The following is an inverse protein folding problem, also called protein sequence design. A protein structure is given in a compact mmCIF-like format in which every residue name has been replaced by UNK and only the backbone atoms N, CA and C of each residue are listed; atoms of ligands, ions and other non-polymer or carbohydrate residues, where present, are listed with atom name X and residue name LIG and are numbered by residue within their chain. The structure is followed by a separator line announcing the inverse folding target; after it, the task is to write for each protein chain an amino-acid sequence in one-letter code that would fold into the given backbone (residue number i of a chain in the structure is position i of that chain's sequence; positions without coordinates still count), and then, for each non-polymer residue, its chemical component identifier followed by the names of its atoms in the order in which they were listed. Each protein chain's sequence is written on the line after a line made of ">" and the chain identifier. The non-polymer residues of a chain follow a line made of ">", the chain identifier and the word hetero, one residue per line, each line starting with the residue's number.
data_IF_180739376949
#
_entry.id   IF_180739376949
#
_cell.length_a   1.000
_cell.length_b   1.000
_cell.length_c   1.000
_cell.angle_alpha   90.00
_cell.angle_beta   90.00
_cell.angle_gamma   90.00
#
_symmetry.space_group_name_H-M   'P 1'
#
loop_
_entity.id
_entity.type
_entity.pdbx_description
1 polymer ?
#
# COMPACT_ATOMS: atom_id res chain seq x y z
N UNK A 1 -4.93 22.29 16.91
CA UNK A 1 -6.28 22.71 16.12
C UNK A 1 -6.65 21.74 15.60
N UNK A 2 -7.62 20.45 15.86
CA UNK A 2 -8.15 19.45 15.60
C UNK A 2 -9.46 19.39 15.18
N UNK A 3 -9.88 19.48 13.97
CA UNK A 3 -11.04 19.72 13.39
C UNK A 3 -12.00 18.68 13.79
N UNK A 4 -12.97 18.50 13.49
CA UNK A 4 -14.08 17.63 14.34
C UNK A 4 -13.79 16.42 13.42
N UNK A 5 -13.02 15.05 14.44
CA UNK A 5 -13.53 13.54 13.48
C UNK A 5 -14.55 13.79 13.74
N UNK A 6 -15.35 13.08 12.44
CA UNK A 6 -16.71 12.14 12.32
C UNK A 6 -16.94 11.69 13.19
N UNK A 7 -18.35 11.52 14.07
CA UNK A 7 -18.53 11.04 15.39
C UNK A 7 -18.92 9.39 14.84
N UNK A 8 -18.20 8.52 15.82
CA UNK A 8 -18.86 6.94 15.68
C UNK A 8 -17.90 6.09 15.20
N UNK A 9 -16.45 6.53 14.82
CA UNK A 9 -15.66 5.35 13.87
C UNK A 9 -14.44 5.20 14.80
N UNK A 10 -14.63 4.12 15.67
CA UNK A 10 -13.20 3.52 15.98
C UNK A 10 -11.78 4.26 15.07
N UNK A 11 -10.80 4.52 15.44
CA UNK A 11 -9.23 4.98 15.00
C UNK A 11 -9.05 3.84 14.17
N UNK A 12 -9.06 2.63 14.55
CA UNK A 12 -8.64 1.18 14.14
C UNK A 12 -9.14 1.16 12.76
N UNK A 13 -10.53 1.68 12.49
CA UNK A 13 -11.57 1.33 11.38
C UNK A 13 -11.60 2.54 10.55
N UNK A 14 -10.94 3.64 11.02
CA UNK A 14 -10.17 4.60 9.86
C UNK A 14 -9.36 4.12 8.82
N UNK A 15 -9.82 4.05 7.43
CA UNK A 15 -9.43 3.66 6.54
C UNK A 15 -8.41 2.28 6.51
N UNK A 16 -9.45 1.24 7.22
CA UNK A 16 -9.26 0.08 7.25
C UNK A 16 -9.30 -0.57 5.93
N UNK A 17 -10.09 -0.11 4.77
CA UNK A 17 -9.63 -0.90 3.75
C UNK A 17 -9.23 0.02 2.29
N UNK A 18 -7.87 -0.80 1.95
CA UNK A 18 -7.44 0.61 0.68
C UNK A 18 -7.93 -0.26 -0.87
N UNK A 19 -8.16 0.53 -1.52
CA UNK A 19 -9.29 0.45 -2.62
C UNK A 19 -8.12 -0.19 -3.72
N UNK A 20 -8.37 -1.43 -3.90
CA UNK A 20 -7.52 -1.76 -5.06
C UNK A 20 -7.95 -2.64 -5.88
N UNK A 21 -9.33 -1.67 -6.79
CA UNK A 21 -10.07 -1.93 -7.64
C UNK A 21 -9.28 -2.43 -8.91
N UNK A 22 -8.28 -1.84 -9.25
CA UNK A 22 -7.19 -1.86 -10.53
C UNK A 22 -6.59 -3.46 -10.30
N UNK A 23 -6.20 -4.11 -9.32
CA UNK A 23 -5.92 -5.17 -9.25
C UNK A 23 -6.63 -6.37 -9.18
N UNK A 24 -6.46 -7.82 -9.47
CA UNK A 24 -7.29 -8.88 -9.69
C UNK A 24 -8.06 -9.13 -8.19
N UNK A 25 -9.02 -9.99 -8.26
CA UNK A 25 -9.88 -10.12 -9.19
C UNK A 25 -10.58 -8.76 -9.77
N UNK A 26 -10.80 -7.42 -9.09
CA UNK A 26 -11.26 -6.27 -10.06
C UNK A 26 -11.20 -6.38 -11.06
N UNK A 27 -9.79 -5.49 -11.23
CA UNK A 27 -9.54 -5.20 -12.31
C UNK A 27 -9.93 -4.25 -12.90
N UNK A 28 -10.86 -3.71 -12.69
CA UNK A 28 -11.70 -1.74 -13.25
C UNK A 28 -10.72 -1.52 -14.43
N UNK A 29 -10.89 -1.08 -15.20
CA UNK A 29 -10.27 -0.07 -16.25
C UNK A 29 -9.73 1.08 -15.20
N UNK A 30 -8.48 1.65 -15.31
CA UNK A 30 -8.43 2.73 -14.29
C UNK A 30 -9.22 3.90 -14.12
N UNK A 31 -10.01 4.58 -15.20
CA UNK A 31 -10.89 5.59 -14.99
C UNK A 31 -12.20 5.03 -14.07
N UNK A 32 -12.44 3.82 -14.35
CA UNK A 32 -13.74 3.49 -14.13
C UNK A 32 -13.27 3.52 -12.47
N UNK A 33 -12.18 2.91 -11.72
CA UNK A 33 -11.45 2.73 -10.48
C UNK A 33 -11.69 3.66 -9.77
N UNK A 34 -11.18 4.90 -10.35
CA UNK A 34 -11.05 6.81 -10.25
C UNK A 34 -12.27 6.81 -9.82
N UNK A 35 -13.02 6.95 -11.10
CA UNK A 35 -14.58 7.56 -10.71
C UNK A 35 -15.10 6.84 -9.66
N UNK A 36 -15.32 5.24 -9.49
CA UNK A 36 -15.46 4.51 -8.16
C UNK A 36 -14.89 4.72 -6.92
N UNK A 37 -13.69 5.32 -6.34
CA UNK A 37 -12.72 5.53 -5.78
C UNK A 37 -13.82 7.08 -4.63
N UNK A 38 -13.52 7.93 -6.13
CA UNK A 38 -14.36 9.20 -5.50
C UNK A 38 -15.41 9.43 -5.60
N UNK A 39 -16.73 8.37 -5.47
CA UNK A 39 -18.15 8.00 -5.06
C UNK A 39 -17.64 7.46 -3.45
N UNK A 40 -16.92 6.20 -3.60
CA UNK A 40 -16.43 5.43 -1.81
C UNK A 40 -16.19 6.85 -0.94
N UNK A 41 -15.21 7.70 -1.24
CA UNK A 41 -14.82 9.12 -0.35
C UNK A 41 -15.43 9.64 -0.09
N UNK A 42 -17.31 9.86 -0.82
CA UNK A 42 -18.49 10.63 -0.55
C UNK A 42 -18.97 10.02 -0.10
N UNK A 43 -19.51 8.66 -0.10
CA UNK A 43 -20.80 7.97 0.47
C UNK A 43 -20.22 7.90 2.39
N UNK A 44 -21.41 7.40 2.71
CA UNK A 44 -21.50 7.71 4.22
C UNK A 44 -20.52 7.11 5.19
N UNK A 45 -19.94 5.27 4.00
CA UNK A 45 -19.08 4.96 4.92
C UNK A 45 -17.72 5.42 4.22
N UNK A 46 -17.45 6.53 3.93
CA UNK A 46 -16.06 6.85 3.21
C UNK A 46 -15.14 6.72 4.41
N UNK A 47 -15.51 6.84 5.78
CA UNK A 47 -13.95 6.32 6.79
C UNK A 47 -13.96 5.74 6.91
N UNK A 48 -14.41 4.45 6.04
CA UNK A 48 -13.44 3.15 6.19
C UNK A 48 -12.62 2.41 5.07
N UNK A 49 -12.81 3.59 4.21
CA UNK A 49 -11.43 3.83 2.90
C UNK A 49 -10.95 4.28 2.81
N UNK A 50 -9.68 3.64 2.16
CA UNK A 50 -8.76 3.80 2.74
C UNK A 50 -7.92 4.78 1.24
N UNK A 51 -6.56 4.87 0.32
CA UNK A 51 -6.20 5.25 -0.62
C UNK A 51 -6.84 4.41 -1.24
N UNK A 52 -6.98 4.57 -2.67
CA UNK A 52 -7.01 4.08 -4.07
C UNK A 52 -5.47 3.43 -4.28
N UNK A 53 -4.94 2.23 -4.08
CA UNK A 53 -3.90 1.34 -4.40
C UNK A 53 -3.41 1.42 -6.44
N UNK A 54 -2.86 1.64 -6.47
CA UNK A 54 -2.30 1.59 -8.26
C UNK A 54 -0.41 1.41 -8.39
N UNK A 55 -0.78 0.88 -9.42
CA UNK A 55 0.87 0.78 -9.98
C UNK A 55 1.26 2.07 -10.23
N UNK A 56 2.93 2.08 -9.98
CA UNK A 56 3.70 3.09 -10.96
C UNK A 56 3.60 3.20 -12.09
N UNK A 57 3.14 2.32 -12.78
CA UNK A 57 3.09 2.39 -14.14
C UNK A 57 1.78 3.22 -14.94
N UNK A 58 0.39 3.39 -13.74
CA UNK A 58 -0.51 4.11 -14.47
C UNK A 58 -0.59 5.34 -13.69
N UNK A 59 0.72 5.90 -13.19
CA UNK A 59 0.06 7.25 -12.83
C UNK A 59 0.56 8.28 -13.82
N UNK A 60 1.15 7.81 -14.95
CA UNK A 60 0.82 8.77 -16.31
C UNK A 60 -0.28 8.99 -16.84
N UNK A 61 -1.57 8.48 -16.54
CA UNK A 61 -2.42 8.54 -17.21
C UNK A 61 -3.33 9.55 -16.09
N UNK A 62 -2.77 9.14 -14.90
CA UNK A 62 -3.95 10.13 -14.14
C UNK A 62 -4.33 11.39 -14.47
N UNK A 63 -2.97 12.15 -15.03
CA UNK A 63 -3.72 13.69 -15.75
C UNK A 63 -4.90 13.72 -16.19
N UNK A 64 -4.83 13.07 -17.40
CA UNK A 64 -5.95 13.14 -17.76
C UNK A 64 -7.42 12.54 -17.53
N UNK A 65 -7.37 11.68 -16.42
CA UNK A 65 -8.61 11.22 -16.10
C UNK A 65 -9.43 12.15 -15.14
N UNK A 66 -8.06 12.84 -13.86
CA UNK A 66 -8.28 13.71 -12.92
C UNK A 66 -9.03 14.72 -13.58
N UNK A 67 -8.56 15.45 -15.04
CA UNK A 67 -8.81 16.46 -15.50
C UNK A 67 -10.55 16.38 -15.93
N UNK A 68 -11.36 15.44 -15.84
CA UNK A 68 -12.69 15.21 -15.47
C UNK A 68 -13.24 15.06 -14.16
N UNK A 69 -12.75 15.26 -13.31
CA UNK A 69 -13.03 15.69 -12.09
C UNK A 69 -12.29 17.08 -11.77
N UNK A 70 -13.34 17.95 -11.69
CA UNK A 70 -12.54 18.77 -10.59
C UNK A 70 -12.75 19.35 -9.67
N UNK A 71 -11.86 19.54 -9.31
CA UNK A 71 -11.77 20.07 -7.61
C UNK A 71 -11.65 18.71 -6.60
N UNK A 72 -11.39 17.38 -6.94
CA UNK A 72 -11.25 16.24 -6.65
C UNK A 72 -9.77 16.62 -6.39
N UNK A 73 -9.55 15.46 -4.93
CA UNK A 73 -8.01 15.36 -5.04
C UNK A 73 -8.16 13.49 -4.44
N UNK A 74 -7.36 13.39 -4.75
CA UNK A 74 -6.84 11.56 -4.86
C UNK A 74 -6.28 11.24 -4.26
N UNK A 75 -6.17 10.63 -3.54
CA UNK A 75 -5.16 9.51 -2.24
C UNK A 75 -5.04 8.24 -2.35
N UNK A 76 -3.96 8.49 -3.13
CA UNK A 76 -3.16 6.63 -3.54
C UNK A 76 -2.35 6.38 -2.62
N UNK A 77 -2.07 4.89 -2.88
CA UNK A 77 -0.67 4.07 -2.46
C UNK A 77 -0.15 3.57 -3.39
N UNK A 78 1.16 3.84 -3.94
CA UNK A 78 1.73 3.05 -5.18
C UNK A 78 2.68 2.47 -5.06
N UNK A 79 2.28 0.93 -5.75
CA UNK A 79 2.99 0.09 -5.78
C UNK A 79 4.08 -0.09 -6.50
N UNK A 80 5.42 -0.31 -6.28
CA UNK A 80 7.08 -0.03 -6.97
C UNK A 80 7.26 -1.61 -6.81
N UNK A 81 7.69 -1.88 -7.90
CA UNK A 81 8.63 -3.11 -8.35
C UNK A 81 9.83 -3.25 -7.07
N UNK A 82 10.91 -2.48 -6.96
CA UNK A 82 11.81 -2.71 -6.24
C UNK A 82 12.09 -1.16 -5.24
N UNK A 83 13.30 -1.19 -4.31
CA UNK A 83 13.91 -0.35 -4.01
C UNK A 83 14.26 0.85 -4.43
N UNK A 84 14.87 0.21 -6.11
CA UNK A 84 15.82 1.22 -6.87
C UNK A 84 14.86 1.62 -7.79
N UNK A 85 13.59 1.31 -8.15
CA UNK A 85 12.49 2.33 -8.62
C UNK A 85 11.74 3.80 -7.75
N UNK A 86 12.03 3.67 -6.47
CA UNK A 86 11.35 4.37 -5.39
C UNK A 86 11.43 5.97 -5.85
N UNK A 87 12.96 5.87 -6.51
CA UNK A 87 13.46 7.65 -6.61
C UNK A 87 12.58 7.72 -8.03
N UNK A 88 12.07 7.36 -8.54
CA UNK A 88 11.93 7.47 -10.05
C UNK A 88 9.82 7.66 -10.06
N UNK A 89 9.50 6.69 -8.88
CA UNK A 89 8.18 6.82 -8.90
C UNK A 89 7.81 8.10 -8.37
N UNK A 90 8.57 8.90 -7.01
CA UNK A 90 8.83 10.01 -6.38
C UNK A 90 8.73 11.13 -7.44
N UNK A 91 9.97 10.84 -8.41
CA UNK A 91 10.02 12.21 -9.21
C UNK A 91 9.00 12.86 -10.06
N UNK A 92 7.55 11.56 -10.06
CA UNK A 92 6.45 11.82 -11.20
C UNK A 92 5.36 12.67 -10.29
N UNK A 93 5.93 12.58 -8.72
CA UNK A 93 4.67 12.99 -7.99
C UNK A 93 4.35 14.60 -7.95
N UNK A 94 5.50 15.43 -8.42
CA UNK A 94 4.89 16.89 -8.47
C UNK A 94 4.38 17.21 -9.63
N UNK A 95 4.49 16.41 -10.60
CA UNK A 95 3.33 16.55 -11.72
C UNK A 95 1.97 16.57 -12.09
N UNK A 96 1.40 15.50 -10.47
CA UNK A 96 0.34 15.52 -10.40
C UNK A 96 -0.21 15.81 -9.23
N UNK A 97 -1.04 17.37 -9.45
CA UNK A 97 -1.71 18.47 -8.76
C UNK A 97 -2.64 17.88 -7.84
N UNK A 98 -3.41 17.09 -8.48
CA UNK A 98 -4.87 16.13 -7.79
C UNK A 98 -4.25 15.08 -6.73
N UNK A 99 -3.14 14.64 -6.76
CA UNK A 99 -2.95 13.78 -6.04
C UNK A 99 -1.94 13.92 -4.75
N UNK A 100 -2.53 13.29 -3.59
CA UNK A 100 -2.17 13.25 -2.27
C UNK A 100 -1.62 11.72 -2.14
N UNK A 101 -0.29 11.04 -1.96
CA UNK A 101 0.73 10.15 -1.82
C UNK A 101 0.21 9.95 -0.59
N UNK A 102 -0.34 8.43 -0.01
CA UNK A 102 -0.68 8.30 1.28
C UNK A 102 0.15 7.16 1.25
N UNK A 103 1.13 6.18 0.58
CA UNK A 103 1.81 5.29 1.20
C UNK A 103 2.94 4.64 0.12
N UNK A 104 3.99 3.91 0.07
CA UNK A 104 4.79 3.29 -0.99
C UNK A 104 4.31 1.80 -0.62
N UNK A 105 4.23 0.60 -1.62
CA UNK A 105 4.04 -0.68 -1.29
C UNK A 105 5.39 -1.23 -1.93
N UNK A 106 6.05 -1.53 -1.72
CA UNK A 106 7.54 -2.03 -2.38
C UNK A 106 7.71 -3.34 -2.00
N UNK A 107 7.71 -4.18 -3.27
CA UNK A 107 7.73 -5.42 -3.29
C UNK A 107 9.62 -5.42 -3.56
N UNK A 108 9.93 -6.91 -3.49
CA UNK A 108 11.40 -7.22 -3.34
C UNK A 108 11.83 -7.89 -4.40
N UNK A 109 13.36 -7.96 -4.59
CA UNK A 109 13.67 -8.88 -5.79
C UNK A 109 14.22 -9.77 -4.89
N UNK A 110 14.60 -11.08 -5.66
CA UNK A 110 14.56 -12.19 -4.79
C UNK A 110 16.16 -12.68 -4.45
N UNK A 111 16.52 -11.55 -5.18
CA UNK A 111 18.38 -11.50 -4.88
C UNK A 111 18.94 -10.40 -4.08
N UNK A 112 17.78 -9.72 -3.60
CA UNK A 112 17.97 -8.72 -2.57
C UNK A 112 18.34 -9.32 -1.45
N UNK A 113 19.18 -8.62 -0.72
CA UNK A 113 19.62 -9.48 1.00
C UNK A 113 18.84 -8.49 1.37
N UNK A 114 18.29 -9.40 2.88
CA UNK A 114 17.56 -8.67 4.14
C UNK A 114 18.15 -7.38 4.73
N UNK A 115 19.54 -7.43 4.91
CA UNK A 115 20.80 -6.35 5.43
C UNK A 115 20.77 -5.23 4.61
N UNK A 116 20.49 -5.41 2.86
CA UNK A 116 20.70 -3.91 2.17
C UNK A 116 18.86 -3.49 2.03
N UNK A 117 17.99 -4.29 2.34
CA UNK A 117 16.99 -3.61 2.14
C UNK A 117 16.31 -2.32 2.60
N UNK A 118 16.44 -2.24 3.89
CA UNK A 118 16.09 -0.37 4.65
C UNK A 118 17.26 0.61 4.01
N UNK A 119 18.62 0.45 4.34
CA UNK A 119 19.63 1.24 3.57
C UNK A 119 19.22 1.42 1.81
N UNK A 120 18.98 0.44 1.23
CA UNK A 120 18.37 0.65 -0.32
C UNK A 120 17.11 2.01 -0.15
N UNK A 121 15.89 1.10 0.78
CA UNK A 121 14.92 2.35 0.84
C UNK A 121 14.77 3.76 1.66
N UNK A 122 16.09 3.67 2.77
CA UNK A 122 16.51 5.08 3.18
C UNK A 122 16.97 6.01 1.78
N UNK A 123 17.83 5.38 1.56
CA UNK A 123 18.95 6.08 0.25
C UNK A 123 18.31 7.05 -0.62
N UNK A 124 16.71 5.52 -0.83
CA UNK A 124 16.01 6.59 -2.30
C UNK A 124 14.56 7.46 -1.28
N UNK A 125 14.32 7.63 -0.39
CA UNK A 125 13.66 8.32 0.51
C UNK A 125 13.90 9.96 0.77
N UNK A 126 12.82 10.89 0.67
CA UNK A 126 13.06 12.16 1.14
C UNK A 126 13.09 12.33 2.72
N UNK A 127 13.27 12.93 3.58
CA UNK A 127 12.78 12.94 4.96
C UNK A 127 11.47 13.00 5.19
N UNK A 128 10.90 13.60 4.45
CA UNK A 128 9.31 14.19 4.30
C UNK A 128 8.35 12.88 4.20
N UNK A 129 9.24 11.53 3.57
CA UNK A 129 8.55 10.48 2.51
C UNK A 129 7.21 9.85 3.92
N UNK A 130 5.82 9.55 2.97
CA UNK A 130 4.67 8.85 3.36
C UNK A 130 5.35 7.47 3.98
N UNK A 131 4.64 6.55 4.47
CA UNK A 131 4.83 5.51 4.99
C UNK A 131 5.45 4.31 3.98
N UNK A 132 6.01 3.74 3.91
CA UNK A 132 6.56 2.86 2.87
C UNK A 132 6.11 1.36 3.65
N UNK A 133 5.40 0.72 2.80
CA UNK A 133 5.02 -0.39 3.66
C UNK A 133 5.85 -1.77 2.27
N UNK A 134 6.62 -2.39 3.01
CA UNK A 134 7.61 -3.51 2.61
C UNK A 134 6.85 -4.98 2.65
N UNK A 135 6.97 -5.37 1.21
CA UNK A 135 6.44 -6.62 0.67
C UNK A 135 7.34 -7.87 1.25
N UNK A 136 6.86 -8.38 2.51
CA UNK A 136 7.23 -9.53 3.37
C UNK A 136 7.81 -10.80 2.29
N UNK A 137 8.30 -11.87 2.33
CA UNK A 137 8.41 -12.53 0.92
C UNK A 137 8.11 -13.97 1.66
N UNK A 138 7.82 -14.56 0.92
CA UNK A 138 6.76 -16.30 1.64
C UNK A 138 8.84 -17.08 1.81
N UNK A 139 9.64 -16.74 1.30
CA UNK A 139 10.77 -17.80 1.77
C UNK A 139 11.70 -17.35 3.08
N UNK A 140 12.71 -18.27 3.32
CA UNK A 140 13.85 -17.74 4.62
C UNK A 140 14.17 -16.98 4.96
N UNK A 141 13.92 -15.79 4.07
CA UNK A 141 14.56 -14.56 4.43
C UNK A 141 13.25 -13.60 5.22
N UNK A 142 12.10 -14.01 5.49
CA UNK A 142 10.83 -13.64 5.84
C UNK A 142 11.60 -13.19 7.86
N UNK A 143 12.18 -14.31 8.79
CA UNK A 143 12.25 -13.32 9.90
C UNK A 143 13.24 -12.44 9.87
N UNK A 144 13.61 -12.68 9.56
CA UNK A 144 15.43 -11.66 9.18
C UNK A 144 14.92 -9.98 8.74
N UNK A 145 14.11 -10.33 7.52
CA UNK A 145 13.44 -9.48 7.14
C UNK A 145 12.18 -8.20 8.24
N UNK A 146 11.67 -9.03 8.58
CA UNK A 146 10.87 -8.94 10.29
C UNK A 146 11.13 -7.76 10.99
N UNK A 147 12.97 -8.18 11.40
CA UNK A 147 13.64 -8.01 12.50
C UNK A 147 13.99 -6.69 12.13
N UNK A 148 14.61 -6.46 10.75
CA UNK A 148 15.14 -5.33 10.53
C UNK A 148 13.87 -4.47 10.00
N UNK A 149 12.90 -4.94 9.54
CA UNK A 149 11.84 -3.87 9.40
C UNK A 149 11.43 -3.16 10.91
N UNK A 150 11.02 -4.15 12.00
CA UNK A 150 10.85 -4.01 12.96
C UNK A 150 12.02 -2.21 13.77
N UNK A 151 13.17 -2.65 13.68
CA UNK A 151 14.24 -1.69 13.86
C UNK A 151 14.50 -0.33 12.98
N UNK A 152 13.24 -0.48 11.93
CA UNK A 152 13.59 0.67 11.08
C UNK A 152 11.85 1.74 11.36
N UNK A 153 11.42 2.79 10.04
CA UNK A 153 10.58 3.20 9.89
C UNK A 153 9.34 2.41 9.40
N UNK A 154 9.89 1.51 8.61
CA UNK A 154 8.86 0.85 7.60
C UNK A 154 8.27 -0.29 7.95
N UNK A 155 6.90 -0.44 7.37
CA UNK A 155 6.09 -1.39 7.96
C UNK A 155 6.16 -2.81 6.80
N UNK A 156 5.54 -3.67 7.57
CA UNK A 156 5.03 -4.97 6.77
C UNK A 156 3.96 -5.05 5.71
N UNK A 157 4.10 -5.81 4.84
CA UNK A 157 3.20 -5.80 3.88
C UNK A 157 2.83 -7.43 3.65
N UNK A 158 1.57 -8.36 3.99
CA UNK A 158 1.63 -9.26 3.81
C UNK A 158 0.87 -9.59 2.46
N UNK A 159 1.32 -10.49 1.55
CA UNK A 159 0.01 -10.96 -0.27
C UNK A 159 -0.66 -12.26 0.88
N UNK A 160 -2.16 -12.17 0.85
CA UNK A 160 -2.61 -12.62 1.55
C UNK A 160 -3.52 -13.53 -0.24
N UNK A 161 -3.02 -13.32 -1.25
CA UNK A 161 -3.52 -14.09 -2.23
C UNK A 161 -2.93 -13.61 -4.01
N UNK A 162 -3.77 -14.02 -4.54
CA UNK A 162 -3.06 -13.45 -6.02
C UNK A 162 -4.14 -14.34 -7.16
N UNK A 163 -4.23 -14.69 -8.27
CA UNK A 163 -4.21 -15.35 -9.16
C UNK A 163 -4.52 -16.69 -9.18
N UNK A 164 -3.20 -17.22 -8.52
CA UNK A 164 -3.14 -18.49 -8.09
C UNK A 164 -3.05 -19.73 -6.76
N UNK A 165 -3.56 -20.43 -6.46
CA UNK A 165 -4.18 -20.97 -5.36
C UNK A 165 -2.90 -20.81 -4.21
N UNK A 166 -1.08 -21.40 -4.71
CA UNK A 166 -0.28 -21.29 -4.01
C UNK A 166 0.05 -19.62 -3.69
N UNK A 167 -0.43 -18.87 -4.55
CA UNK A 167 -0.25 -16.86 -3.96
C UNK A 167 -0.55 -17.07 -2.46
N UNK A 168 -2.00 -17.99 -1.88
CA UNK A 168 -2.26 -17.84 -0.93
C UNK A 168 -1.51 -18.04 0.00
N UNK A 169 -1.14 -18.04 1.26
CA UNK A 169 -0.63 -18.52 2.72
C UNK A 169 -1.47 -19.23 3.15
N UNK A 170 -1.66 -20.84 3.43
CA UNK A 170 -1.80 -20.73 5.19
C UNK A 170 -2.72 -20.42 5.77
N UNK A 171 -3.21 -20.91 6.88
CA UNK A 171 -3.49 -20.36 8.24
C UNK A 171 -2.63 -20.11 9.15
N UNK A 172 -1.54 -21.71 8.94
CA UNK A 172 -0.37 -21.55 9.70
C UNK A 172 0.62 -20.63 9.37
N UNK A 173 0.88 -20.34 8.22
CA UNK A 173 1.56 -19.76 7.66
C UNK A 173 1.46 -18.19 7.97
N UNK A 174 0.39 -17.38 7.80
CA UNK A 174 -0.35 -16.78 7.85
C UNK A 174 -0.35 -15.95 9.79
N UNK A 175 -1.03 -16.88 10.54
CA UNK A 175 -0.80 -16.78 11.97
C UNK A 175 0.89 -16.69 12.35
N UNK A 176 1.83 -17.46 12.10
CA UNK A 176 3.40 -17.34 12.33
C UNK A 176 3.50 -16.23 11.83
N UNK A 177 3.22 -15.47 10.63
CA UNK A 177 3.93 -14.13 10.35
C UNK A 177 2.84 -13.38 10.87
N UNK A 178 1.49 -12.98 11.62
CA UNK A 178 0.85 -12.20 12.57
C UNK A 178 1.20 -12.14 14.36
N UNK A 179 2.38 -13.40 14.25
CA UNK A 179 2.71 -13.63 15.85
C UNK A 179 4.39 -12.88 15.50
N UNK A 180 4.15 -12.80 14.43
CA UNK A 180 6.04 -12.29 14.82
C UNK A 180 5.65 -10.68 14.52
N UNK A 181 5.43 -10.33 13.70
CA UNK A 181 5.02 -9.02 13.69
C UNK A 181 4.08 -8.96 15.13
N UNK A 182 2.97 -9.29 15.63
CA UNK A 182 3.06 -8.73 17.03
C UNK A 182 3.90 -8.90 18.55
N UNK A 183 4.46 -9.31 18.19
CA UNK A 183 5.87 -9.94 18.77
C UNK A 183 6.55 -8.23 18.89
N UNK A 184 6.87 -8.03 17.72
CA UNK A 184 7.64 -7.12 17.28
C UNK A 184 7.34 -6.04 17.11
N UNK A 185 6.22 -5.74 17.14
CA UNK A 185 4.83 -4.54 17.51
C UNK A 185 5.03 -3.57 15.61
N UNK A 186 5.31 -4.65 15.30
CA UNK A 186 5.96 -4.08 13.71
C UNK A 186 4.14 -3.82 13.12
N UNK A 187 4.15 -2.18 12.91
CA UNK A 187 2.76 -2.10 11.85
C UNK A 187 3.23 -2.75 10.70
N UNK A 188 1.55 -3.23 10.22
CA UNK A 188 1.81 -4.14 8.77
C UNK A 188 0.35 -3.53 8.20
N UNK A 189 0.40 -4.33 6.73
CA UNK A 189 -0.95 -4.26 5.91
C UNK A 189 -1.04 -5.82 5.21
N UNK A 190 -2.18 -6.37 5.18
CA UNK A 190 -2.34 -7.41 4.44
C UNK A 190 -3.30 -7.11 2.84
N UNK A 191 -2.49 -7.50 1.89
CA UNK A 191 -3.49 -7.64 0.94
C UNK A 191 -3.57 -7.97 -0.53
N UNK A 192 -4.30 -7.94 -1.42
CA UNK A 192 -4.99 -8.77 -2.29
C UNK A 192 -6.17 -9.47 -1.84
N UNK A 193 -7.14 -9.30 -0.96
CA UNK A 193 -8.11 -9.18 -0.29
C UNK A 193 -8.26 -10.59 0.84
N UNK A 194 -9.23 -10.11 1.60
CA UNK A 194 -9.88 -11.96 2.08
C UNK A 194 -10.58 -12.57 1.43
N UNK A 195 -10.33 -12.53 0.41
CA UNK A 195 -11.71 -13.51 -0.42
C UNK A 195 -11.87 -14.28 -0.08
N UNK A 196 -11.43 -15.95 0.85
CA UNK A 196 -11.40 -16.93 1.02
C UNK A 196 -10.78 -16.99 2.42
N UNK A 197 -11.01 -15.82 3.34
CA UNK A 197 -10.64 -16.05 5.01
C UNK A 197 -12.00 -15.90 4.99
#
# INVERSE_FOLDING_TARGET
>A
MTGPLAAGIPPLLAGLADDAAIFPPGSLPLEQAVAAHLRHRAAPYAAFVGPLVLSAAVLPQLPAILARHPGAQLSISVTVPAPADVAGVLAQLPALAQVQLAALEVALPAELAVADVVPALDAALPAAAPPVYVEVPRDDRRPGLLEVLAASKHRAKFRTGGVAAHLYPDEAELAAALEQVAALRLPFKATAGLHHA
#
